data_IF_528892607525
#
_entry.id   IF_528892607525
#
_cell.length_a   1.000
_cell.length_b   1.000
_cell.length_c   1.000
_cell.angle_alpha   90.00
_cell.angle_beta   90.00
_cell.angle_gamma   90.00
#
_symmetry.space_group_name_H-M   'P 1'
#
loop_
_entity.id
_entity.type
_entity.pdbx_description
1 polymer ?
#
# COMPACT_ATOMS: atom_id res chain seq x y z
N UNK A 1 -19.43 6.30 -9.13
CA UNK A 1 -18.07 5.68 -8.37
C UNK A 1 -17.04 6.36 -8.19
N UNK A 2 -16.43 6.15 -6.79
CA UNK A 2 -15.09 7.03 -6.53
C UNK A 2 -14.03 6.31 -7.37
N UNK A 3 -13.22 6.95 -7.82
CA UNK A 3 -11.84 6.87 -8.34
C UNK A 3 -10.83 6.57 -7.43
N UNK A 4 -10.52 5.14 -6.72
CA UNK A 4 -9.50 5.23 -6.04
C UNK A 4 -8.09 4.57 -6.73
N UNK A 5 -7.06 5.55 -6.63
CA UNK A 5 -5.59 5.34 -7.26
C UNK A 5 -4.51 4.95 -6.12
N UNK A 6 -3.70 4.02 -6.45
CA UNK A 6 -2.55 3.69 -5.94
C UNK A 6 -1.45 3.64 -7.10
N UNK A 7 -0.20 4.12 -6.36
CA UNK A 7 0.81 3.90 -7.22
C UNK A 7 1.52 2.40 -7.10
N UNK A 8 1.88 1.86 -8.62
CA UNK A 8 2.73 0.83 -8.44
C UNK A 8 3.67 0.62 -9.21
N UNK A 9 5.27 0.44 -8.61
CA UNK A 9 6.31 0.54 -9.59
C UNK A 9 6.80 -1.03 -9.46
N UNK A 10 6.79 -2.07 -10.44
CA UNK A 10 6.90 -2.90 -9.87
C UNK A 10 8.43 -2.87 -9.96
N UNK A 11 9.42 -2.08 -10.06
CA UNK A 11 10.64 -2.31 -10.03
C UNK A 11 11.41 -2.32 -8.54
N UNK A 12 10.63 -2.23 -7.62
CA UNK A 12 11.11 -2.15 -6.11
C UNK A 12 11.57 -3.20 -5.70
N UNK A 13 12.87 -3.30 -5.38
CA UNK A 13 12.95 -4.41 -4.38
C UNK A 13 12.95 -4.54 -2.86
N UNK A 14 12.72 -6.24 -2.57
CA UNK A 14 12.38 -6.02 -1.05
C UNK A 14 13.68 -5.38 -0.13
N UNK A 15 13.27 -5.27 0.72
CA UNK A 15 13.79 -4.22 1.78
C UNK A 15 13.49 -5.32 3.17
N UNK A 16 14.33 -4.47 4.16
CA UNK A 16 13.79 -4.77 5.48
C UNK A 16 13.19 -4.07 6.36
N UNK A 17 12.60 -4.11 7.62
CA UNK A 17 12.61 -2.76 8.65
C UNK A 17 13.83 -2.91 9.23
N UNK A 18 14.52 -1.35 9.45
CA UNK A 18 15.55 -1.23 10.48
C UNK A 18 15.86 -1.29 11.64
N UNK A 19 14.38 -1.22 11.94
CA UNK A 19 13.75 -1.43 13.48
C UNK A 19 12.54 -1.67 13.37
N UNK A 20 12.02 -2.47 14.98
CA UNK A 20 10.53 -3.24 15.14
C UNK A 20 9.55 -2.15 14.87
N UNK A 21 8.69 -2.47 14.39
CA UNK A 21 7.43 -1.67 14.91
C UNK A 21 5.95 -2.10 15.84
N UNK A 22 5.62 -1.60 16.88
CA UNK A 22 4.00 -2.03 17.27
C UNK A 22 3.25 -2.14 16.25
N UNK A 23 1.62 -2.58 16.34
CA UNK A 23 0.79 -2.64 15.68
C UNK A 23 -0.25 -1.21 15.54
N UNK A 24 0.40 -0.55 16.34
CA UNK A 24 -0.26 1.07 15.94
C UNK A 24 0.67 2.31 15.48
N UNK A 25 2.18 1.80 15.34
CA UNK A 25 3.21 2.77 14.54
C UNK A 25 2.54 3.24 13.47
N UNK A 26 3.08 4.47 12.94
CA UNK A 26 2.25 5.76 11.98
C UNK A 26 3.08 6.08 10.80
N UNK A 27 4.36 5.26 11.65
CA UNK A 27 6.03 5.15 10.75
C UNK A 27 6.75 4.57 10.88
N UNK A 28 7.56 3.93 9.80
CA UNK A 28 8.56 2.99 9.94
C UNK A 28 9.44 3.22 8.80
N UNK A 29 10.88 3.13 8.99
CA UNK A 29 11.86 2.76 8.71
C UNK A 29 12.99 1.21 7.96
N UNK A 30 13.16 1.79 6.94
CA UNK A 30 13.24 0.69 6.40
C UNK A 30 15.39 0.82 5.69
N UNK A 31 15.81 -0.17 5.29
CA UNK A 31 17.26 -0.04 5.03
C UNK A 31 17.42 0.37 3.64
N UNK A 32 16.37 0.06 2.65
CA UNK A 32 16.47 0.90 1.65
C UNK A 32 15.70 1.17 0.76
N UNK A 33 14.68 2.46 1.32
CA UNK A 33 13.70 2.52 0.19
C UNK A 33 13.59 3.08 -0.85
N UNK A 34 14.84 2.95 -2.05
CA UNK A 34 15.31 2.99 -3.14
C UNK A 34 13.89 1.98 -4.16
N UNK A 35 13.54 3.08 -5.39
CA UNK A 35 12.96 2.02 -5.69
C UNK A 35 11.56 2.58 -5.70
N UNK A 36 11.36 2.72 -4.49
CA UNK A 36 9.62 2.35 -4.03
C UNK A 36 9.12 3.63 -4.41
N UNK A 37 7.42 4.20 -4.54
CA UNK A 37 7.21 5.07 -4.40
C UNK A 37 7.37 6.10 -3.94
N UNK A 38 7.10 7.40 -3.98
CA UNK A 38 7.55 8.36 -2.97
C UNK A 38 5.95 8.83 -2.35
N UNK A 39 4.96 8.81 -2.82
CA UNK A 39 3.89 8.74 -2.74
C UNK A 39 3.14 10.35 -3.32
N UNK A 40 3.87 10.94 -4.11
CA UNK A 40 4.12 12.25 -4.25
C UNK A 40 2.18 12.43 -5.05
N UNK A 41 1.71 11.47 -6.17
CA UNK A 41 0.81 11.46 -6.55
C UNK A 41 -0.37 10.02 -6.26
N UNK A 42 0.32 9.39 -5.48
CA UNK A 42 -1.17 8.16 -4.89
C UNK A 42 -0.20 7.11 -4.20
N UNK A 43 -1.17 7.15 -2.95
CA UNK A 43 -0.67 6.45 -2.10
C UNK A 43 0.10 5.01 -2.49
N UNK A 44 0.50 3.81 -2.09
CA UNK A 44 0.83 3.00 -2.30
C UNK A 44 0.90 1.71 -1.05
N UNK A 45 1.08 0.54 -1.68
CA UNK A 45 0.92 -0.35 -0.73
C UNK A 45 2.26 -1.49 -0.37
N UNK A 46 2.73 -1.60 0.65
CA UNK A 46 3.43 -2.68 0.93
C UNK A 46 3.18 -3.70 2.26
N UNK A 47 4.19 -4.98 1.80
CA UNK A 47 3.93 -6.23 2.22
C UNK A 47 4.50 -5.78 3.73
N UNK A 48 4.32 -6.43 4.65
CA UNK A 48 5.15 -6.88 6.12
C UNK A 48 5.31 -8.33 6.37
N UNK A 49 6.18 -8.46 6.45
CA UNK A 49 5.98 -10.70 6.84
C UNK A 49 5.72 -11.15 5.54
N UNK A 50 5.61 -11.31 4.44
CA UNK A 50 4.83 -11.95 3.14
C UNK A 50 4.85 -13.25 3.70
N UNK A 51 3.97 -14.20 3.59
CA UNK A 51 3.92 -15.52 3.88
C UNK A 51 4.17 -16.06 5.67
N UNK A 52 4.37 -15.33 6.32
CA UNK A 52 4.07 -15.75 8.12
C UNK A 52 3.14 -15.26 8.72
N UNK A 53 2.52 -15.53 9.66
CA UNK A 53 1.76 -15.74 10.50
C UNK A 53 0.78 -14.36 10.39
N UNK A 54 1.73 -13.55 11.00
CA UNK A 54 1.82 -11.72 10.95
C UNK A 54 2.06 -10.59 9.76
N UNK A 55 1.82 -11.18 8.40
CA UNK A 55 1.50 -10.61 7.36
C UNK A 55 0.58 -10.30 7.13
N UNK A 56 1.16 -8.50 7.09
CA UNK A 56 -0.03 -7.14 7.37
C UNK A 56 0.33 -6.57 5.90
N UNK A 57 -0.77 -5.91 5.00
CA UNK A 57 -0.11 -5.19 4.25
C UNK A 57 -0.61 -3.39 5.07
N UNK A 58 0.00 -2.79 4.47
CA UNK A 58 0.10 -1.23 4.74
C UNK A 58 -0.27 -0.50 3.78
N UNK A 59 -1.23 0.64 3.55
CA UNK A 59 -1.21 1.46 2.69
C UNK A 59 -0.06 2.55 3.25
N UNK A 60 0.42 3.10 2.39
CA UNK A 60 1.62 4.35 2.92
C UNK A 60 1.42 5.04 1.84
N UNK A 61 1.14 6.48 2.92
CA UNK A 61 0.92 7.92 1.94
C UNK A 61 2.03 8.62 1.65
N UNK A 62 3.05 8.39 2.49
CA UNK A 62 4.59 9.06 1.65
C UNK A 62 6.20 8.57 2.43
N UNK A 63 6.74 8.71 1.41
CA UNK A 63 8.04 8.26 1.56
C UNK A 63 8.96 9.31 1.63
N UNK A 64 10.08 9.70 2.42
CA UNK A 64 11.29 10.46 2.27
C UNK A 64 12.20 9.82 2.81
N UNK A 65 13.12 9.41 1.73
CA UNK A 65 14.43 8.51 1.75
C UNK A 65 13.90 7.03 2.58
N UNK A 66 14.32 6.72 3.35
CA UNK A 66 13.56 5.28 4.13
C UNK A 66 12.52 5.75 4.49
N UNK A 67 12.47 6.41 5.50
CA UNK A 67 11.11 6.57 5.94
C UNK A 67 9.56 6.90 4.98
N UNK A 68 9.08 5.76 5.74
CA UNK A 68 7.51 5.65 5.30
C UNK A 68 6.39 5.77 6.11
N UNK A 69 5.73 6.42 5.61
CA UNK A 69 4.26 7.13 7.03
C UNK A 69 3.35 6.33 6.36
N UNK A 70 2.48 6.26 7.19
CA UNK A 70 1.06 5.39 7.00
C UNK A 70 -0.08 5.88 6.49
N UNK A 71 -0.93 5.86 5.80
CA UNK A 71 -1.70 6.68 5.37
C UNK A 71 -2.71 6.99 6.55
N UNK A 72 -3.39 7.96 6.68
CA UNK A 72 -4.53 8.21 7.57
C UNK A 72 -5.49 9.44 7.05
N UNK A 73 -6.40 8.70 7.12
CA UNK A 73 -7.68 9.89 7.06
C UNK A 73 -7.42 10.10 5.61
N UNK A 74 -7.53 8.84 4.42
CA UNK A 74 -7.35 9.09 2.78
C UNK A 74 -8.25 8.13 1.94
N UNK A 75 -8.67 8.80 1.52
CA UNK A 75 -9.72 8.50 0.52
C UNK A 75 -10.77 6.66 1.61
N UNK A 76 -11.20 7.09 2.75
CA UNK A 76 -12.17 6.65 2.83
C UNK A 76 -11.34 5.55 4.01
N UNK A 77 -9.87 5.75 4.14
CA UNK A 77 -9.03 4.76 5.11
C UNK A 77 -8.93 5.53 6.24
N UNK A 78 -8.99 5.13 7.37
CA UNK A 78 -8.46 5.72 8.69
C UNK A 78 -7.46 6.05 8.93
N UNK A 79 -6.99 4.49 9.05
CA UNK A 79 -5.76 3.96 8.85
C UNK A 79 -4.86 3.37 8.08
N UNK A 80 -3.54 3.45 7.45
CA UNK A 80 -3.48 1.87 6.49
C UNK A 80 -2.66 1.11 6.88
N UNK A 81 -2.44 1.03 8.53
CA UNK A 81 -2.57 -0.68 8.53
C UNK A 81 -3.41 -1.30 8.95
N UNK A 82 -2.97 -2.74 8.66
CA UNK A 82 -3.78 -4.04 8.62
C UNK A 82 -5.02 -3.13 7.35
N UNK A 83 -4.45 -2.88 6.19
CA UNK A 83 -5.11 -3.24 4.80
C UNK A 83 -5.27 -4.31 4.29
N UNK A 84 -6.46 -4.45 3.25
CA UNK A 84 -6.45 -5.53 1.92
C UNK A 84 -7.15 -6.54 3.19
N UNK A 85 -7.73 -6.56 4.03
CA UNK A 85 -8.28 -7.80 5.04
C UNK A 85 -7.25 -8.29 5.86
N UNK A 86 -6.16 -7.40 5.80
CA UNK A 86 -5.44 -7.77 7.10
C UNK A 86 -5.05 -7.33 8.20
N UNK A 87 -4.20 -7.83 9.24
CA UNK A 87 -4.18 -7.31 10.74
C UNK A 87 -3.05 -6.55 10.43
N UNK A 88 -3.66 -5.31 11.60
CA UNK A 88 -2.18 -4.57 12.12
C UNK A 88 -1.50 -5.52 13.07
N UNK A 89 -0.05 -5.36 13.16
CA UNK A 89 0.56 -6.58 14.09
C UNK A 89 2.21 -5.81 14.38
N UNK A 90 2.89 -6.17 15.42
CA UNK A 90 4.35 -6.03 15.59
C UNK A 90 4.71 -6.57 14.65
N UNK A 91 5.86 -5.69 14.18
CA UNK A 91 6.82 -6.86 13.11
C UNK A 91 8.73 -6.20 13.97
N UNK A 92 8.76 -7.03 13.62
CA UNK A 92 11.02 -7.24 14.52
C UNK A 92 11.60 -6.67 13.32
N UNK A 93 12.65 -6.06 13.76
CA UNK A 93 13.53 -5.18 12.86
C UNK A 93 14.62 -6.68 12.07
N UNK A 94 14.74 -6.56 10.84
CA UNK A 94 14.85 -7.26 9.64
C UNK A 94 13.57 -7.91 8.58
N UNK A 95 12.26 -7.31 9.62
CA UNK A 95 11.08 -7.92 8.40
C UNK A 95 11.47 -7.54 7.57
N UNK A 96 10.19 -8.37 6.49
CA UNK A 96 10.67 -8.08 5.47
C UNK A 96 9.72 -7.31 4.50
N UNK A 97 9.61 -6.13 3.62
CA UNK A 97 9.08 -5.37 3.24
C UNK A 97 8.77 -4.81 1.80
N UNK A 98 7.86 -5.50 1.00
CA UNK A 98 7.53 -5.19 -0.37
C UNK A 98 6.70 -4.74 -0.70
N UNK A 99 6.71 -3.99 -1.89
CA UNK A 99 5.86 -3.36 -2.70
C UNK A 99 4.94 -4.38 -4.04
N UNK A 100 3.46 -3.94 -3.06
CA UNK A 100 2.82 -5.36 -4.08
C UNK A 100 1.71 -4.05 -4.44
N UNK A 101 0.85 -5.09 -5.44
CA UNK A 101 -0.55 -4.37 -6.35
C UNK A 101 -1.82 -5.20 -5.29
N UNK A 102 -2.11 -5.00 -4.37
CA UNK A 102 -3.49 -5.55 -3.61
C UNK A 102 -4.68 -5.88 -4.05
N UNK A 103 -5.06 -6.62 -3.65
CA UNK A 103 -7.13 -7.21 -3.98
C UNK A 103 -7.74 -5.81 -4.52
N UNK A 104 -7.55 -5.10 -2.93
CA UNK A 104 -8.49 -4.00 -2.75
C UNK A 104 -8.03 -2.92 -4.27
N UNK A 105 -6.76 -3.38 -4.57
CA UNK A 105 -6.63 -1.92 -5.23
C UNK A 105 -7.02 -2.57 -6.81
N UNK A 106 -6.59 -3.95 -6.85
CA UNK A 106 -7.45 -4.51 -7.97
C UNK A 106 -8.91 -4.74 -8.87
N UNK A 107 -9.83 -4.72 -7.32
CA UNK A 107 -11.01 -4.97 -7.34
C UNK A 107 -11.25 -3.25 -7.68
N UNK A 108 -10.98 -2.22 -7.94
CA UNK A 108 -11.28 -0.70 -7.84
C UNK A 108 -10.60 -0.07 -9.16
N UNK A 109 -9.45 -0.54 -9.91
CA UNK A 109 -9.24 -0.93 -11.34
C UNK A 109 -10.28 -1.22 -12.02
N UNK A 110 -10.43 -2.84 -11.41
CA UNK A 110 -11.26 -3.30 -12.52
C UNK A 110 -12.68 -2.81 -12.71
N UNK A 111 -12.98 -2.27 -11.47
CA UNK A 111 -14.75 -1.69 -11.38
C UNK A 111 -14.20 -0.68 -12.52
N UNK A 112 -13.93 0.46 -12.36
CA UNK A 112 -13.16 1.41 -12.97
C UNK A 112 -13.34 1.15 -14.28
N UNK A 113 -12.53 0.38 -15.10
CA UNK A 113 -12.50 0.31 -16.33
C UNK A 113 -14.07 -0.60 -16.47
N UNK A 114 -14.29 -1.15 -16.10
CA UNK A 114 -15.90 -1.98 -16.10
C UNK A 114 -16.69 -0.79 -16.52
N UNK A 115 -16.87 0.08 -15.44
CA UNK A 115 -17.85 1.51 -15.65
C UNK A 115 -17.39 1.98 -16.78
N UNK A 116 -16.26 2.21 -17.09
CA UNK A 116 -16.00 3.00 -18.82
C UNK A 116 -16.29 2.23 -19.78
N UNK A 117 -16.61 0.88 -19.93
CA UNK A 117 -16.68 0.36 -20.72
C UNK A 117 -18.10 0.32 -21.00
N UNK A 118 -18.70 0.09 -20.30
CA UNK A 118 -20.38 0.15 -19.94
C UNK A 118 -20.81 1.45 -20.66
N UNK A 119 -20.34 2.58 -20.32
CA UNK A 119 -20.70 3.51 -20.81
C UNK A 119 -20.16 4.06 -22.31
N UNK A 120 -19.72 3.59 -22.43
CA UNK A 120 -19.10 3.68 -24.30
C UNK A 120 -20.33 2.71 -24.97
N UNK A 121 -20.31 1.79 -24.38
CA UNK A 121 -21.53 0.72 -25.30
C UNK A 121 -22.89 1.53 -25.06
N UNK A 122 -23.13 2.31 -24.23
CA UNK A 122 -24.44 2.37 -24.05
C UNK A 122 -24.49 4.14 -24.97
N UNK A 123 -23.45 4.44 -25.58
CA UNK A 123 -23.18 5.95 -26.07
C UNK A 123 -23.05 7.49 -25.29
N UNK A 124 -22.52 6.70 -23.92
CA UNK A 124 -22.07 8.25 -23.66
C UNK A 124 -20.95 9.11 -22.83
N UNK A 125 -20.25 7.75 -23.21
CA UNK A 125 -18.70 8.34 -23.07
C UNK A 125 -18.53 9.20 -24.24
#
# INVERSE_FOLDING_TARGET
MTLKRREFVGAASETELSAGINSSATSFTVTSGSGFPDGSSYPFVVVLDRGANDEEKVLVSSRSGNTFTVAANIGGVTSGRGFDSTSAASHDSASKVGHVLDATTMTDISQTVYDNEVLYWMGVA
#
